data_IF_378530469994
#
_entry.id   IF_378530469994
#
_cell.length_a   1.000
_cell.length_b   1.000
_cell.length_c   1.000
_cell.angle_alpha   90.00
_cell.angle_beta   90.00
_cell.angle_gamma   90.00
#
_symmetry.space_group_name_H-M   'P 1'
#
loop_
_entity.id
_entity.type
_entity.pdbx_description
1 polymer ?
#
# COMPACT_ATOMS: atom_id res chain seq x y z
N UNK A 1 -0.24 -7.01 -12.15
CA UNK A 1 -0.31 -6.35 -11.22
C UNK A 1 -0.65 -6.64 -10.29
N UNK A 2 -0.20 -6.75 -9.23
CA UNK A 2 -1.43 -7.07 -7.56
C UNK A 2 -1.86 -6.67 -7.19
N UNK A 3 -3.72 -6.34 -7.25
CA UNK A 3 -4.94 -5.63 -6.83
C UNK A 3 -5.14 -6.87 -5.17
N UNK A 4 -4.68 -6.77 -4.67
CA UNK A 4 -5.09 -7.86 -3.70
C UNK A 4 -4.93 -7.17 -2.07
N UNK A 5 -4.61 -6.03 -2.13
CA UNK A 5 -4.21 -5.18 -0.73
C UNK A 5 -5.24 -4.87 0.21
N UNK A 6 -6.73 -4.95 -0.29
CA UNK A 6 -7.94 -4.91 0.25
C UNK A 6 -7.86 -6.20 1.41
N UNK A 7 -7.80 -7.61 0.73
CA UNK A 7 -7.84 -8.59 0.91
C UNK A 7 -6.97 -8.78 2.33
N UNK A 8 -5.58 -8.53 2.04
CA UNK A 8 -4.35 -8.02 3.20
C UNK A 8 -4.78 -7.26 4.09
N UNK A 9 -5.78 -5.93 4.32
CA UNK A 9 -6.07 -5.10 4.78
C UNK A 9 -7.02 -5.55 6.24
N UNK A 10 -7.90 -6.68 4.88
CA UNK A 10 -9.32 -7.51 5.80
C UNK A 10 -8.09 -8.69 7.06
N UNK A 11 -7.09 -9.19 6.25
CA UNK A 11 -6.74 -10.58 6.90
C UNK A 11 -5.71 -10.00 7.96
N UNK A 12 -4.80 -8.81 8.29
CA UNK A 12 -4.48 -7.85 9.01
C UNK A 12 -5.16 -7.72 9.99
N UNK A 13 -6.57 -6.91 9.96
CA UNK A 13 -7.25 -6.72 10.54
C UNK A 13 -7.94 -8.27 11.82
N UNK A 14 -7.99 -9.12 11.07
CA UNK A 14 -8.60 -9.98 11.70
C UNK A 14 -7.49 -10.23 12.73
N UNK A 15 -5.68 -10.55 11.76
CA UNK A 15 -5.22 -10.81 13.00
C UNK A 15 -4.87 -10.30 13.83
N UNK A 16 -4.87 -8.77 13.81
CA UNK A 16 -4.77 -8.16 15.26
C UNK A 16 -6.20 -7.99 15.94
N UNK A 17 -7.26 -8.25 15.62
CA UNK A 17 -7.99 -8.45 16.52
C UNK A 17 -7.96 -9.62 17.03
N UNK A 18 -7.60 -10.76 16.58
CA UNK A 18 -7.37 -12.27 17.71
C UNK A 18 -6.55 -12.08 18.35
N UNK A 19 -5.60 -11.49 18.48
CA UNK A 19 -4.13 -11.02 19.28
C UNK A 19 -5.15 -9.97 20.31
N UNK A 20 -5.65 -9.02 19.77
CA UNK A 20 -5.99 -7.83 20.88
C UNK A 20 -7.02 -8.66 22.01
N UNK A 21 -7.88 -9.62 21.11
CA UNK A 21 -9.23 -10.03 22.23
C UNK A 21 -8.37 -11.60 22.86
N UNK A 22 -7.21 -12.14 22.56
CA UNK A 22 -6.40 -13.27 23.28
C UNK A 22 -5.97 -12.60 24.03
N UNK A 23 -4.72 -10.96 24.02
CA UNK A 23 -3.88 -11.12 25.28
C UNK A 23 -5.03 -9.96 26.45
N UNK A 24 -6.17 -9.61 25.59
CA UNK A 24 -7.14 -9.04 26.61
C UNK A 24 -6.46 -7.77 27.79
N UNK A 25 -6.30 -7.64 28.83
CA UNK A 25 -5.80 -6.55 29.88
C UNK A 25 -4.86 -7.13 30.74
N UNK A 26 -4.19 -8.82 29.85
CA UNK A 26 -3.25 -9.53 30.15
C UNK A 26 -1.98 -8.81 30.47
N UNK A 27 -1.71 -7.92 29.42
CA UNK A 27 -0.39 -7.51 29.39
C UNK A 27 -0.29 -5.89 29.30
N UNK A 28 0.24 -5.28 29.06
CA UNK A 28 0.69 -3.90 29.05
C UNK A 28 0.22 -3.21 27.71
N UNK A 29 -0.58 -1.92 27.90
CA UNK A 29 -1.20 -1.90 26.61
C UNK A 29 -0.48 -1.98 25.23
N UNK A 30 0.87 -1.36 25.33
CA UNK A 30 2.32 -0.70 24.46
C UNK A 30 2.40 -2.03 23.66
N UNK A 31 2.48 -3.46 24.75
CA UNK A 31 2.79 -4.81 23.84
C UNK A 31 1.77 -5.32 23.54
N UNK A 32 0.83 -4.80 23.61
CA UNK A 32 -0.68 -5.51 22.92
C UNK A 32 -0.69 -4.89 21.87
N UNK A 33 -0.42 -3.74 21.70
CA UNK A 33 -0.48 -3.04 20.47
C UNK A 33 0.96 -3.32 19.47
N UNK A 34 1.50 -3.97 20.52
CA UNK A 34 2.74 -4.67 19.34
C UNK A 34 2.86 -5.88 18.60
N UNK A 35 2.18 -6.24 19.83
CA UNK A 35 1.52 -7.99 18.96
C UNK A 35 0.56 -7.67 18.15
N UNK A 36 -0.89 -6.89 18.37
CA UNK A 36 -1.43 -6.46 16.94
C UNK A 36 -0.66 -5.88 15.68
N UNK A 37 -0.09 -5.28 15.87
CA UNK A 37 0.60 -4.69 14.73
C UNK A 37 1.83 -5.88 14.17
N UNK A 38 2.36 -6.54 14.72
CA UNK A 38 2.89 -8.26 14.50
C UNK A 38 1.96 -8.66 13.46
N UNK A 39 0.97 -9.23 14.35
CA UNK A 39 -0.02 -10.20 14.04
C UNK A 39 -0.78 -9.37 12.76
N UNK A 40 -0.98 -8.28 12.70
CA UNK A 40 -1.59 -7.63 11.34
C UNK A 40 -0.20 -7.23 10.06
N UNK A 41 0.78 -7.42 10.47
CA UNK A 41 1.87 -7.61 9.59
C UNK A 41 2.06 -8.81 8.85
N UNK A 42 2.11 -9.83 9.52
CA UNK A 42 2.41 -11.17 9.21
C UNK A 42 1.12 -11.80 8.46
N UNK A 43 0.06 -11.41 9.21
CA UNK A 43 -1.22 -11.95 8.44
C UNK A 43 -1.24 -11.35 7.32
N UNK A 44 -1.35 -9.91 7.12
CA UNK A 44 -1.11 -8.98 5.53
C UNK A 44 -0.51 -9.54 4.95
N UNK A 45 0.80 -10.03 5.26
CA UNK A 45 1.89 -10.18 4.55
C UNK A 45 1.72 -11.34 3.75
N UNK A 46 1.54 -12.20 4.73
CA UNK A 46 1.71 -14.02 4.29
C UNK A 46 0.56 -13.81 3.31
N UNK A 47 -0.51 -13.14 3.52
CA UNK A 47 -1.64 -13.34 2.40
C UNK A 47 -1.47 -13.12 1.14
N UNK A 48 -0.39 -11.92 0.68
CA UNK A 48 -0.11 -10.93 -0.43
C UNK A 48 1.15 -12.46 -1.04
N UNK A 49 1.96 -12.33 -0.01
CA UNK A 49 2.99 -13.34 -0.46
C UNK A 49 2.51 -15.19 -0.83
N UNK A 50 1.53 -15.53 -0.34
CA UNK A 50 0.62 -16.16 -1.55
C UNK A 50 0.02 -16.24 -2.51
N UNK A 51 -0.58 -14.86 -2.73
CA UNK A 51 -0.76 -14.58 -4.48
C UNK A 51 0.51 -14.58 -4.99
N UNK A 52 1.45 -13.86 -4.52
CA UNK A 52 3.07 -13.78 -5.50
C UNK A 52 3.51 -15.48 -5.45
N UNK A 53 3.03 -16.00 -4.58
CA UNK A 53 3.71 -17.29 -4.18
C UNK A 53 2.77 -18.08 -5.55
N UNK A 54 1.22 -18.23 -5.18
CA UNK A 54 1.03 -18.52 -7.08
C UNK A 54 1.58 -18.14 -8.30
N UNK A 55 1.96 -17.21 -8.61
CA UNK A 55 2.98 -16.78 -9.52
C UNK A 55 3.95 -17.08 -9.76
N UNK A 56 4.67 -17.19 -8.56
CA UNK A 56 5.93 -17.51 -8.55
C UNK A 56 6.05 -19.29 -9.21
N UNK A 57 5.46 -20.21 -8.29
CA UNK A 57 5.13 -21.88 -8.95
C UNK A 57 4.35 -22.11 -9.78
N UNK A 58 3.06 -21.28 -9.79
CA UNK A 58 2.25 -21.85 -10.85
C UNK A 58 2.20 -20.91 -12.03
N UNK A 59 2.91 -19.94 -12.32
CA UNK A 59 2.61 -19.24 -13.20
C UNK A 59 1.25 -18.51 -13.26
N UNK A 60 0.45 -18.32 -12.69
CA UNK A 60 -1.02 -18.32 -12.75
C UNK A 60 -1.01 -16.44 -13.01
N UNK A 61 -1.69 -15.84 -13.18
CA UNK A 61 -2.09 -14.48 -13.54
C UNK A 61 -1.99 -13.77 -12.49
N UNK A 62 -1.05 -12.84 -11.97
CA UNK A 62 -1.14 -12.17 -10.13
C UNK A 62 -2.23 -11.14 -10.38
N UNK A 63 -3.15 -10.73 -11.31
CA UNK A 63 -4.23 -9.67 -10.88
C UNK A 63 -5.44 -10.69 -11.57
N UNK A 64 -5.84 -12.06 -10.92
CA UNK A 64 -6.79 -12.61 -11.20
C UNK A 64 -6.64 -13.38 -9.75
N UNK A 65 -5.31 -13.71 -9.56
CA UNK A 65 -4.72 -14.61 -8.23
C UNK A 65 -5.37 -13.87 -6.95
N UNK A 66 -4.78 -12.71 -7.54
CA UNK A 66 -4.78 -11.59 -5.81
C UNK A 66 -6.04 -11.41 -5.74
N UNK A 67 -7.30 -10.92 -7.03
CA UNK A 67 -8.25 -10.44 -6.63
C UNK A 67 -9.17 -11.70 -5.97
N UNK A 68 -9.34 -12.77 -6.57
CA UNK A 68 -10.02 -14.23 -5.88
C UNK A 68 -9.41 -14.28 -4.25
N UNK A 69 -8.37 -13.65 -4.02
CA UNK A 69 -8.09 -13.74 -2.98
C UNK A 69 -8.84 -12.96 -1.46
N UNK A 70 -9.02 -12.07 -2.54
CA UNK A 70 -9.84 -10.67 -1.88
C UNK A 70 -10.77 -11.15 -1.19
N UNK A 71 -11.36 -11.88 -2.38
CA UNK A 71 -12.74 -12.49 -1.84
C UNK A 71 -13.03 -13.29 -1.02
N UNK A 72 -11.96 -14.09 -1.05
CA UNK A 72 -11.38 -15.45 0.15
C UNK A 72 -11.44 -14.67 1.35
N UNK A 73 -10.22 -13.63 1.29
CA UNK A 73 -10.30 -12.98 2.69
C UNK A 73 -11.87 -11.95 3.73
N UNK A 74 -12.83 -11.35 2.58
CA UNK A 74 -14.05 -10.93 2.56
C UNK A 74 -14.61 -11.67 3.36
N UNK A 75 -14.95 -13.24 2.45
CA UNK A 75 -15.80 -14.36 2.98
C UNK A 75 -15.41 -14.89 4.34
N UNK A 76 -13.68 -14.90 4.60
CA UNK A 76 -13.20 -15.70 6.06
C UNK A 76 -13.58 -14.16 7.00
N UNK A 77 -13.41 -12.67 6.83
CA UNK A 77 -14.14 -12.28 7.89
C UNK A 77 -15.21 -12.80 8.31
N UNK A 78 -16.08 -12.40 7.21
CA UNK A 78 -17.82 -12.58 7.34
C UNK A 78 -17.71 -13.94 8.23
N UNK A 79 -17.70 -15.48 7.69
CA UNK A 79 -17.64 -16.15 8.90
C UNK A 79 -17.10 -16.43 10.05
N UNK A 80 -15.74 -15.13 9.87
CA UNK A 80 -15.32 -15.77 11.45
C UNK A 80 -16.22 -14.40 12.36
N UNK A 81 -16.53 -13.58 11.94
CA UNK A 81 -17.30 -12.49 12.47
C UNK A 81 -18.94 -13.02 12.83
N UNK A 82 -19.20 -13.78 11.79
CA UNK A 82 -20.48 -14.09 11.79
C UNK A 82 -20.33 -15.41 13.02
N UNK A 83 -19.81 -15.94 12.97
CA UNK A 83 -19.94 -17.55 13.87
C UNK A 83 -18.80 -17.30 14.99
N UNK A 84 -17.58 -17.71 15.07
CA UNK A 84 -16.44 -18.05 16.65
C UNK A 84 -16.30 -17.03 16.90
N UNK A 85 -16.24 -15.62 16.92
CA UNK A 85 -15.45 -14.52 16.82
C UNK A 85 -17.21 -13.27 17.16
N UNK A 86 -18.45 -14.03 17.02
CA UNK A 86 -19.45 -13.10 17.06
C UNK A 86 -19.68 -12.56 18.37
N UNK A 87 -19.76 -11.50 18.95
CA UNK A 87 -20.70 -10.69 20.04
C UNK A 87 -22.02 -11.09 20.43
N UNK A 88 -22.28 -11.45 21.19
CA UNK A 88 -23.65 -11.82 21.26
C UNK A 88 -25.32 -10.84 21.56
N UNK A 89 -24.22 -9.75 22.09
CA UNK A 89 -25.00 -8.15 22.50
C UNK A 89 -25.03 -7.40 20.97
N UNK A 90 -24.10 -7.84 19.78
CA UNK A 90 -24.28 -6.74 18.95
C UNK A 90 -25.38 -7.63 17.54
N UNK A 91 -26.50 -6.84 18.36
CA UNK A 91 -27.82 -7.39 17.30
C UNK A 91 -28.11 -6.90 15.78
N UNK A 92 -27.70 -6.01 15.31
CA UNK A 92 -27.93 -4.95 14.09
C UNK A 92 -27.05 -5.31 13.19
N UNK A 93 -25.63 -6.02 13.43
CA UNK A 93 -24.14 -5.91 12.78
C UNK A 93 -23.56 -7.01 13.29
N UNK A 94 -23.09 -8.27 12.52
CA UNK A 94 -22.51 -8.91 13.45
C UNK A 94 -20.75 -8.28 13.26
N UNK A 95 -20.37 -8.06 14.55
CA UNK A 95 -19.15 -7.98 14.91
C UNK A 95 -18.18 -8.63 15.82
N UNK A 96 -17.28 -8.42 15.91
CA UNK A 96 -16.32 -9.22 16.99
C UNK A 96 -16.64 -8.69 18.45
N UNK A 97 -16.06 -9.14 19.85
CA UNK A 97 -15.89 -8.65 20.40
C UNK A 97 -14.97 -7.22 20.73
N UNK A 98 -15.97 -6.55 21.58
CA UNK A 98 -15.00 -4.53 21.02
C UNK A 98 -13.61 -5.10 22.08
N UNK A 99 -12.48 -4.59 21.39
CA UNK A 99 -10.93 -4.91 21.93
C UNK A 99 -11.62 -3.74 23.30
N UNK A 100 -10.30 -4.07 24.62
CA UNK A 100 -10.81 -3.19 25.52
C UNK A 100 -9.98 -1.70 25.48
N UNK A 101 -10.81 -0.56 25.76
CA UNK A 101 -10.29 0.47 25.61
C UNK A 101 -9.14 1.13 25.66
N UNK A 102 -8.06 0.20 27.02
CA UNK A 102 -7.11 0.49 26.95
C UNK A 102 -6.05 0.18 25.83
N UNK A 103 -6.67 -0.70 24.87
CA UNK A 103 -5.61 -1.35 24.02
C UNK A 103 -6.01 -0.29 22.54
N UNK A 104 -7.17 0.14 22.60
CA UNK A 104 -7.01 1.16 21.70
C UNK A 104 -6.05 2.62 21.36
N UNK A 105 -5.71 2.81 20.11
CA UNK A 105 -4.95 3.36 19.56
C UNK A 105 -5.79 5.21 19.81
N UNK A 106 -4.57 5.55 20.78
CA UNK A 106 -5.31 6.92 21.52
C UNK A 106 -5.15 8.23 19.74
N UNK A 107 -6.01 8.82 20.36
CA UNK A 107 -6.12 10.07 19.93
C UNK A 107 -4.76 10.94 20.45
N UNK A 108 -4.50 11.84 19.45
CA UNK A 108 -3.41 12.82 19.70
C UNK A 108 -4.08 14.13 20.40
N UNK A 109 -3.97 14.42 21.70
CA UNK A 109 -4.38 15.23 22.79
C UNK A 109 -4.46 16.45 22.01
N UNK A 110 -5.75 16.79 21.85
CA UNK A 110 -6.22 18.23 21.30
C UNK A 110 -6.58 17.89 20.01
N UNK A 111 -6.46 16.72 19.21
CA UNK A 111 -7.05 16.93 17.80
C UNK A 111 -7.58 15.25 17.89
N UNK A 112 -8.58 15.70 16.84
CA UNK A 112 -9.17 13.87 16.24
C UNK A 112 -8.42 13.19 15.58
N UNK A 113 -7.51 13.27 15.39
CA UNK A 113 -6.35 12.39 14.71
C UNK A 113 -5.92 11.50 15.70
N UNK A 114 -5.53 10.46 15.03
CA UNK A 114 -5.11 8.71 16.02
C UNK A 114 -3.97 9.21 15.47
N UNK A 115 -3.37 8.08 16.73
CA UNK A 115 -1.72 7.88 16.87
C UNK A 115 -1.55 6.97 15.17
N UNK A 116 -2.48 6.29 14.38
CA UNK A 116 -2.45 5.83 13.34
C UNK A 116 -1.49 6.54 12.08
N UNK A 117 -1.39 7.79 11.94
CA UNK A 117 -0.79 8.65 11.39
C UNK A 117 0.46 8.33 11.65
N UNK A 118 0.91 8.03 13.11
CA UNK A 118 2.28 7.81 12.96
C UNK A 118 2.67 6.80 12.64
N UNK A 119 2.13 5.48 12.57
CA UNK A 119 2.58 4.46 12.09
C UNK A 119 2.34 4.53 10.52
N UNK A 120 1.05 5.31 9.66
CA UNK A 120 1.90 5.98 8.35
C UNK A 120 2.77 6.25 8.00
N UNK A 121 3.39 7.18 8.63
CA UNK A 121 4.85 8.17 8.82
C UNK A 121 6.02 7.20 8.81
N UNK A 122 6.32 6.59 9.87
CA UNK A 122 7.08 5.81 9.90
C UNK A 122 7.11 4.27 8.65
N UNK A 123 5.95 3.97 8.31
CA UNK A 123 5.86 2.67 7.44
C UNK A 123 6.71 3.55 6.13
N UNK A 124 6.33 5.03 5.71
CA UNK A 124 6.76 5.31 4.56
C UNK A 124 8.17 6.10 4.60
N UNK A 125 8.73 6.01 5.41
CA UNK A 125 10.14 5.99 5.93
C UNK A 125 10.59 5.12 5.68
N UNK A 126 10.30 3.83 6.66
CA UNK A 126 11.13 2.64 6.31
C UNK A 126 10.88 2.31 4.46
N UNK A 127 9.37 2.68 3.54
CA UNK A 127 9.22 2.42 2.85
C UNK A 127 10.56 2.92 1.75
N UNK A 128 10.76 3.84 1.93
CA UNK A 128 11.89 5.29 1.36
C UNK A 128 13.26 4.82 1.95
N UNK A 129 13.54 4.01 2.41
CA UNK A 129 14.73 3.57 3.30
C UNK A 129 15.02 2.20 2.51
N UNK A 130 14.21 1.27 1.91
CA UNK A 130 14.43 0.36 1.78
C UNK A 130 14.35 0.11 0.79
N UNK A 131 13.41 1.23 -0.01
CA UNK A 131 13.94 1.02 -2.38
C UNK A 131 15.04 2.06 -1.68
N UNK A 132 15.35 3.00 -1.62
CA UNK A 132 16.36 4.06 -2.04
C UNK A 132 17.88 4.12 -1.45
N UNK A 133 17.67 3.01 -0.66
CA UNK A 133 19.43 3.53 -0.21
C UNK A 133 19.82 1.55 0.12
N UNK A 134 18.62 0.46 -0.38
CA UNK A 134 19.18 -0.65 0.30
C UNK A 134 19.68 -1.74 -1.47
N UNK A 135 20.26 -2.30 -1.31
CA UNK A 135 20.18 -3.32 -2.51
C UNK A 135 19.23 -4.20 -2.90
N UNK A 136 18.36 -4.48 -2.14
CA UNK A 136 17.22 -5.00 -2.74
C UNK A 136 16.15 -4.15 -3.32
N UNK A 137 16.26 -2.90 -2.47
CA UNK A 137 15.55 -2.02 -3.19
C UNK A 137 16.21 -1.92 -5.01
N UNK A 138 17.52 -1.68 -4.95
CA UNK A 138 17.66 -1.79 -6.44
C UNK A 138 17.80 -2.79 -6.89
N UNK A 139 17.55 -4.00 -6.39
CA UNK A 139 17.29 -5.20 -7.38
C UNK A 139 15.74 -5.26 -8.03
N UNK A 140 14.87 -4.21 -6.92
CA UNK A 140 13.58 -4.75 -6.90
C UNK A 140 13.10 -3.62 -8.03
N UNK A 141 13.63 -2.66 -8.33
CA UNK A 141 13.45 -1.62 -9.27
C UNK A 141 13.94 -2.31 -10.60
N UNK A 142 14.90 -2.75 -10.49
CA UNK A 142 15.80 -3.51 -11.74
C UNK A 142 14.92 -4.57 -12.51
N UNK A 143 14.60 -5.34 -11.42
CA UNK A 143 13.36 -6.24 -11.61
C UNK A 143 11.85 -5.65 -12.36
N UNK A 144 11.78 -4.68 -11.81
CA UNK A 144 10.01 -3.96 -11.93
C UNK A 144 10.77 -3.16 -13.06
N UNK A 145 11.87 -3.05 -13.69
CA UNK A 145 11.64 -2.14 -14.85
C UNK A 145 11.65 -3.07 -16.19
N UNK A 146 12.63 -4.18 -16.02
CA UNK A 146 12.67 -5.46 -17.09
C UNK A 146 13.40 -6.74 -16.64
N UNK A 147 11.96 -7.46 -16.81
CA UNK A 147 12.30 -8.88 -15.74
C UNK A 147 13.37 -9.88 -17.09
N UNK A 148 13.45 -9.52 -18.08
CA UNK A 148 14.45 -10.32 -18.84
C UNK A 148 15.99 -9.98 -18.60
N UNK A 149 15.88 -8.69 -18.60
CA UNK A 149 17.16 -8.04 -18.47
C UNK A 149 17.85 -8.16 -16.69
N UNK A 150 16.73 -8.39 -15.97
CA UNK A 150 16.95 -8.81 -14.37
C UNK A 150 17.60 -10.08 -14.25
N UNK A 151 16.69 -10.77 -15.59
CA UNK A 151 17.29 -12.49 -15.06
C UNK A 151 18.65 -12.66 -15.66
N UNK A 152 18.84 -12.22 -16.96
CA UNK A 152 20.61 -12.31 -17.63
C UNK A 152 21.53 -11.05 -16.74
N UNK A 153 21.31 -10.70 -15.47
CA UNK A 153 22.01 -9.84 -14.43
C UNK A 153 21.87 -10.73 -13.55
N UNK A 154 21.39 -11.61 -13.71
CA UNK A 154 21.47 -13.21 -12.27
C UNK A 154 20.63 -13.08 -11.34
N UNK A 155 19.94 -12.00 -10.92
CA UNK A 155 18.83 -11.27 -10.39
C UNK A 155 17.88 -12.47 -9.81
N UNK A 156 17.35 -12.88 -8.83
CA UNK A 156 16.82 -13.90 -8.23
C UNK A 156 15.35 -13.16 -8.44
N UNK A 157 14.92 -12.69 -9.17
CA UNK A 157 13.05 -12.37 -9.72
C UNK A 157 12.41 -12.95 -8.95
N UNK A 158 12.09 -14.42 -9.15
CA UNK A 158 11.11 -15.42 -8.38
C UNK A 158 11.22 -15.18 -6.99
N UNK A 159 12.53 -15.36 -6.02
CA UNK A 159 11.70 -14.63 -4.83
C UNK A 159 12.23 -13.15 -4.40
N UNK A 160 12.82 -12.28 -5.58
CA UNK A 160 12.48 -10.84 -5.08
C UNK A 160 11.03 -10.61 -5.23
N UNK A 161 10.30 -11.34 -5.82
CA UNK A 161 8.56 -10.81 -6.40
C UNK A 161 7.87 -11.25 -5.06
N UNK A 162 8.11 -12.86 -3.89
CA UNK A 162 7.47 -13.29 -3.24
C UNK A 162 7.79 -12.00 -1.91
N UNK A 163 9.08 -11.75 -1.80
CA UNK A 163 9.58 -10.57 -0.80
C UNK A 163 8.72 -9.21 -0.69
N UNK A 164 8.73 -8.80 -2.08
CA UNK A 164 8.11 -7.78 -2.08
C UNK A 164 6.75 -7.72 -2.17
N UNK A 165 5.94 -8.94 -2.54
CA UNK A 165 4.73 -9.32 -1.99
C UNK A 165 4.14 -9.50 -0.84
N UNK A 166 5.02 -9.56 -0.18
CA UNK A 166 5.07 -10.24 1.77
C UNK A 166 5.39 -8.71 2.38
N UNK A 167 6.12 -7.71 1.66
CA UNK A 167 6.28 -6.50 2.27
C UNK A 167 5.61 -5.72 2.03
N UNK A 168 4.72 -5.41 0.97
CA UNK A 168 3.13 -5.16 0.42
C UNK A 168 2.10 -5.06 1.03
N UNK A 169 2.20 -6.63 1.40
CA UNK A 169 0.98 -7.09 2.22
C UNK A 169 0.75 -6.82 3.91
N UNK A 170 2.35 -6.56 3.86
CA UNK A 170 2.60 -6.16 5.42
C UNK A 170 2.01 -4.55 6.12
N UNK A 171 2.20 -3.94 5.17
CA UNK A 171 1.65 -3.01 5.43
C UNK A 171 0.21 -2.34 5.00
N UNK A 172 -0.60 -3.08 4.01
CA UNK A 172 -1.34 -3.27 4.32
C UNK A 172 -1.91 -3.77 5.60
N UNK A 173 -1.36 -4.60 5.66
CA UNK A 173 -1.87 -5.09 7.13
C UNK A 173 -1.72 -4.65 8.41
N UNK A 174 -0.47 -3.75 8.13
CA UNK A 174 -0.43 -2.63 9.69
C UNK A 174 -1.68 -1.51 9.50
N UNK A 175 -2.21 -1.29 8.28
CA UNK A 175 -3.31 -0.33 7.89
C UNK A 175 -4.20 -0.84 8.80
N UNK A 176 -4.93 -2.56 8.52
CA UNK A 176 -5.89 -3.01 8.79
C UNK A 176 -5.92 -3.08 10.34
N UNK A 177 -4.70 -2.84 11.07
CA UNK A 177 -4.84 -3.27 12.59
C UNK A 177 -5.10 -1.75 12.65
N UNK A 178 -4.26 -0.62 12.32
CA UNK A 178 -4.91 0.39 12.51
C UNK A 178 -6.19 1.40 12.74
N UNK A 179 -7.08 0.72 11.52
CA UNK A 179 -8.20 0.53 11.51
C UNK A 179 -9.15 0.27 12.51
N UNK A 180 -8.98 -0.97 12.80
CA UNK A 180 -9.45 -1.77 14.05
C UNK A 180 -9.15 -0.92 15.37
N UNK A 181 -8.06 -1.05 15.21
CA UNK A 181 -7.37 -0.49 16.78
C UNK A 181 -7.79 0.74 17.17
N UNK A 182 -7.73 1.87 15.76
CA UNK A 182 -8.24 3.57 16.15
C UNK A 182 -9.78 3.63 15.79
N UNK A 183 -10.16 3.33 14.77
CA UNK A 183 -11.09 3.26 14.27
C UNK A 183 -12.94 3.01 14.70
N UNK A 184 -12.91 1.25 14.58
CA UNK A 184 -13.81 0.28 14.76
C UNK A 184 -13.56 -0.02 16.01
N UNK A 185 -13.08 -0.69 16.98
CA UNK A 185 -12.91 -0.96 18.33
C UNK A 185 -13.23 -2.54 18.16
N UNK A 186 -13.27 -3.00 16.56
CA UNK A 186 -13.88 -4.43 16.43
C UNK A 186 -13.56 -4.08 15.25
N UNK A 187 -13.53 -5.83 14.85
CA UNK A 187 -13.62 -6.05 13.27
C UNK A 187 -15.27 -6.46 12.97
N UNK A 188 -15.72 -5.75 11.99
CA UNK A 188 -17.20 -5.85 11.24
C UNK A 188 -16.85 -5.90 9.79
N UNK A 189 -17.88 -5.77 8.71
CA UNK A 189 -17.95 -5.61 7.31
C UNK A 189 -16.96 -3.80 7.06
N UNK A 190 -17.10 -2.93 7.68
CA UNK A 190 -16.43 -1.61 7.71
C UNK A 190 -14.97 -1.70 7.80
N UNK A 191 -14.85 -3.15 7.91
CA UNK A 191 -13.27 -2.99 7.69
C UNK A 191 -12.90 -3.27 6.08
N UNK A 192 -13.96 -3.70 5.20
CA UNK A 192 -14.02 -3.50 4.29
C UNK A 192 -14.47 -2.42 3.15
N UNK A 193 -13.82 -1.12 3.57
CA UNK A 193 -13.89 -0.06 3.10
C UNK A 193 -13.08 0.48 1.87
N UNK A 194 -12.16 -0.58 1.00
CA UNK A 194 -11.91 0.27 -0.23
C UNK A 194 -10.70 0.91 -0.25
N UNK A 195 -9.97 1.02 1.07
CA UNK A 195 -8.72 1.81 1.15
C UNK A 195 -7.57 1.11 0.82
N UNK A 196 -7.53 -0.32 -0.06
CA UNK A 196 -6.40 -1.03 -0.44
C UNK A 196 -6.73 -0.60 -2.26
N UNK A 197 -7.89 -0.47 -2.40
CA UNK A 197 -8.14 0.14 -3.90
C UNK A 197 -7.81 1.12 -3.76
N UNK A 198 -7.90 2.44 -3.12
CA UNK A 198 -7.77 3.88 -2.94
C UNK A 198 -6.47 3.75 -2.56
N UNK A 199 -5.59 3.02 -2.08
CA UNK A 199 -4.30 3.37 -2.23
C UNK A 199 -3.23 3.36 -3.64
N UNK A 200 -3.81 2.63 -4.47
CA UNK A 200 -3.79 2.23 -5.53
C UNK A 200 -3.74 3.35 -6.67
N UNK A 201 -4.70 4.09 -6.33
CA UNK A 201 -4.79 5.85 -6.85
C UNK A 201 -3.46 6.70 -6.22
N UNK A 202 -3.48 6.47 -4.69
CA UNK A 202 -2.46 7.29 -4.25
C UNK A 202 -0.99 7.23 -4.62
N UNK A 203 -0.66 5.73 -4.93
CA UNK A 203 0.54 5.70 -5.22
C UNK A 203 1.26 5.62 -7.13
N UNK A 204 -0.83 5.87 -7.87
CA UNK A 204 0.21 6.62 -9.23
C UNK A 204 -0.17 7.90 -9.10
N UNK A 205 -0.47 8.57 -8.27
CA UNK A 205 -0.78 10.21 -7.99
C UNK A 205 0.76 10.49 -7.84
N UNK A 206 1.31 9.83 -7.17
CA UNK A 206 2.22 10.13 -6.31
C UNK A 206 4.17 9.51 -7.10
N UNK A 207 3.42 8.71 -8.45
CA UNK A 207 4.75 8.31 -9.19
C UNK A 207 5.46 7.31 -8.35
N UNK A 208 4.66 6.19 -7.53
CA UNK A 208 5.86 5.72 -6.69
C UNK A 208 7.02 6.12 -6.11
N UNK A 209 6.81 7.33 -5.59
CA UNK A 209 7.89 7.94 -4.48
C UNK A 209 7.06 7.97 -3.58
N UNK A 210 7.74 7.10 -2.10
CA UNK A 210 7.25 6.99 -1.11
C UNK A 210 7.70 8.33 -0.12
N UNK A 211 7.58 9.21 -0.57
CA UNK A 211 7.56 10.45 -0.01
C UNK A 211 6.82 11.34 -0.26
N UNK A 212 6.11 11.29 -1.50
CA UNK A 212 4.74 11.73 -2.15
C UNK A 212 3.94 11.42 -1.24
N UNK A 213 3.82 9.61 -1.21
CA UNK A 213 2.21 9.15 -0.73
C UNK A 213 1.81 9.95 0.47
N UNK A 214 2.40 10.25 1.72
CA UNK A 214 2.43 10.54 2.59
C UNK A 214 1.59 12.27 2.09
N UNK A 215 1.61 13.01 1.36
CA UNK A 215 1.29 14.40 1.12
C UNK A 215 -0.01 13.64 0.50
N UNK A 216 -0.19 13.12 -0.44
CA UNK A 216 -1.59 12.43 -1.39
C UNK A 216 -2.35 11.64 -0.89
N UNK A 217 -2.02 10.72 0.08
CA UNK A 217 -2.80 10.12 1.15
C UNK A 217 -3.89 11.11 2.07
N UNK A 218 -2.68 11.60 2.30
CA UNK A 218 -3.16 13.38 3.30
C UNK A 218 -4.53 13.96 2.30
N UNK A 219 -4.33 14.24 1.02
CA UNK A 219 -5.64 14.96 0.11
C UNK A 219 -6.54 14.25 -0.34
N UNK A 220 -5.94 12.61 0.10
CA UNK A 220 -7.43 11.54 -0.61
C UNK A 220 -8.17 11.29 0.91
N UNK A 221 -7.16 11.33 1.28
CA UNK A 221 -8.30 10.86 2.55
C UNK A 221 -8.67 12.17 3.10
N UNK A 222 -8.57 13.05 2.81
CA UNK A 222 -9.21 14.01 2.91
C UNK A 222 -10.69 14.35 2.83
N UNK A 223 -10.37 14.13 1.31
CA UNK A 223 -11.28 14.00 0.00
C UNK A 223 -12.65 12.74 1.19
N UNK A 224 -11.96 11.28 1.07
CA UNK A 224 -12.84 10.34 1.84
C UNK A 224 -13.32 11.11 3.40
N UNK A 225 -12.68 11.61 3.81
CA UNK A 225 -13.36 12.34 5.11
C UNK A 225 -14.61 13.14 4.94
N UNK A 226 -14.26 13.94 4.01
CA UNK A 226 -15.58 15.21 3.32
C UNK A 226 -16.63 14.45 2.75
N UNK A 227 -16.70 13.77 2.58
CA UNK A 227 -17.55 12.57 1.49
C UNK A 227 -18.92 12.53 2.73
N UNK A 228 -19.08 11.95 3.90
CA UNK A 228 -20.32 12.26 4.81
C UNK A 228 -20.69 13.42 5.40
N UNK A 229 -19.92 14.34 4.56
CA UNK A 229 -20.60 15.88 4.84
C UNK A 229 -21.25 16.68 3.21
N UNK A 230 -20.68 15.83 2.93
CA UNK A 230 -20.78 16.21 1.26
C UNK A 230 -22.10 15.45 1.06
N UNK A 231 -22.63 14.54 1.49
CA UNK A 231 -23.75 13.33 1.77
C UNK A 231 -25.17 14.39 2.50
N UNK A 232 -24.18 14.60 3.04
CA UNK A 232 -25.60 15.02 4.42
C UNK A 232 -25.58 17.04 3.73
N UNK A 233 -24.52 17.26 3.53
CA UNK A 233 -25.03 18.94 2.83
C UNK A 233 -25.96 18.71 1.61
N UNK A 234 -25.67 18.00 0.87
CA UNK A 234 -26.10 18.16 -0.87
C UNK A 234 -26.61 17.15 -0.80
N UNK A 235 -27.71 15.92 -0.23
CA UNK A 235 -28.25 14.70 -0.44
C UNK A 235 -27.95 13.77 -1.63
N UNK A 236 -26.85 13.88 -1.45
CA UNK A 236 -25.89 13.17 -2.48
C UNK A 236 -25.63 11.07 -1.74
N UNK A 237 -25.82 10.71 -2.72
CA UNK A 237 -25.54 9.10 -2.52
C UNK A 237 -24.15 8.84 -2.29
N UNK A 238 -23.85 7.89 -1.62
CA UNK A 238 -22.50 7.51 -1.23
C UNK A 238 -21.15 7.10 -2.39
N UNK A 239 -22.07 6.80 -3.20
CA UNK A 239 -21.79 6.64 -4.72
C UNK A 239 -20.71 7.95 -5.48
N UNK A 240 -21.22 8.90 -5.00
CA UNK A 240 -20.58 10.12 -5.13
C UNK A 240 -18.86 10.45 -5.34
N UNK A 241 -18.74 10.12 -3.89
CA UNK A 241 -17.54 10.39 -3.43
C UNK A 241 -17.15 9.38 -3.90
N UNK A 242 -17.00 8.18 -4.27
CA UNK A 242 -16.65 6.84 -5.01
C UNK A 242 -15.98 7.49 -6.72
N UNK A 243 -17.24 8.34 -7.46
CA UNK A 243 -17.14 8.85 -8.87
C UNK A 243 -16.20 9.43 -8.78
N UNK A 244 -16.32 11.04 -7.60
CA UNK A 244 -14.94 11.53 -7.43
C UNK A 244 -13.58 11.21 -7.25
N UNK A 245 -13.31 10.21 -6.59
CA UNK A 245 -11.83 9.68 -6.50
C UNK A 245 -11.69 8.79 -8.00
N UNK A 246 -12.76 7.93 -8.50
CA UNK A 246 -12.43 7.87 -10.19
C UNK A 246 -12.11 8.58 -11.07
N UNK A 247 -12.76 9.70 -10.91
CA UNK A 247 -12.33 11.33 -11.48
C UNK A 247 -11.35 11.86 -11.70
N UNK A 248 -10.83 11.61 -10.15
CA UNK A 248 -9.88 12.31 -9.70
C UNK A 248 -8.46 11.00 -10.61
N UNK A 249 -8.88 9.96 -10.09
CA UNK A 249 -7.62 8.90 -10.87
C UNK A 249 -7.66 9.06 -12.50
N UNK A 250 -8.58 9.30 -12.88
CA UNK A 250 -8.82 9.57 -14.46
C UNK A 250 -8.03 10.55 -14.92
N UNK A 251 -8.03 11.86 -14.15
CA UNK A 251 -7.13 12.71 -14.45
C UNK A 251 -5.64 12.94 -14.22
N UNK A 252 -5.64 12.40 -13.28
CA UNK A 252 -3.99 11.78 -12.89
C UNK A 252 -3.11 11.05 -14.12
N UNK A 253 -4.03 9.83 -14.22
CA UNK A 253 -3.53 8.89 -15.33
C UNK A 253 -3.47 9.78 -16.32
N UNK A 254 -4.79 10.45 -16.80
CA UNK A 254 -4.34 11.83 -18.36
C UNK A 254 -3.11 12.41 -17.79
N UNK A 255 -3.08 13.13 -17.37
CA UNK A 255 -1.61 14.06 -16.60
C UNK A 255 -0.58 13.45 -17.33
N UNK A 256 -0.29 12.07 -16.56
CA UNK A 256 0.47 11.11 -16.45
C UNK A 256 0.84 10.85 -17.83
N UNK A 257 0.14 10.74 -18.81
CA UNK A 257 0.12 10.12 -20.05
C UNK A 257 0.53 11.64 -21.21
N UNK A 258 0.13 12.74 -20.72
CA UNK A 258 0.61 14.27 -21.18
C UNK A 258 1.97 14.28 -20.86
N UNK A 259 2.47 13.97 -19.74
CA UNK A 259 3.69 14.42 -19.39
C UNK A 259 5.03 13.93 -19.75
N UNK A 260 5.93 14.86 -20.49
CA UNK A 260 6.69 14.10 -21.61
C UNK A 260 6.60 14.69 -23.63
N UNK A 261 4.96 14.61 -23.73
CA UNK A 261 4.69 15.36 -24.82
C UNK A 261 4.83 16.63 -25.09
N UNK A 262 4.43 17.87 -23.83
CA UNK A 262 4.20 18.91 -23.78
C UNK A 262 5.35 19.45 -23.50
N UNK A 263 6.01 20.01 -24.10
CA UNK A 263 7.36 21.27 -24.70
C UNK A 263 7.98 21.60 -23.26
N UNK A 264 6.92 21.74 -22.63
CA UNK A 264 7.28 22.60 -21.03
C UNK A 264 7.39 21.84 -19.91
N UNK A 265 7.48 20.88 -19.98
CA UNK A 265 7.80 20.05 -18.86
C UNK A 265 9.13 19.00 -19.26
N UNK A 266 9.68 19.18 -20.23
CA UNK A 266 11.06 18.63 -20.70
C UNK A 266 12.14 19.04 -20.52
N UNK A 267 12.66 17.74 -19.41
CA UNK A 267 14.25 18.46 -18.80
C UNK A 267 14.82 19.04 -20.43
N UNK A 268 15.33 20.15 -20.04
CA UNK A 268 16.39 20.50 -21.11
C UNK A 268 17.48 19.67 -21.33
N UNK A 269 17.87 19.51 -22.36
CA UNK A 269 18.89 18.04 -22.50
C UNK A 269 20.39 19.22 -21.88
N UNK A 270 21.36 18.62 -21.03
CA UNK A 270 22.52 19.30 -20.32
C UNK A 270 23.25 19.23 -21.80
N UNK A 271 23.57 20.31 -22.30
CA UNK A 271 24.13 20.65 -23.40
C UNK A 271 25.09 20.36 -22.36
N UNK A 272 26.64 19.36 -23.06
CA UNK A 272 27.62 19.02 -22.43
C UNK A 272 28.63 19.73 -23.85
N UNK A 273 28.50 20.64 -23.37
CA UNK A 273 29.54 21.80 -24.33
C UNK A 273 30.60 21.78 -24.27
N UNK A 274 31.18 20.49 -25.16
CA UNK A 274 32.58 20.26 -25.88
C UNK A 274 34.11 19.69 -24.73
N UNK A 275 34.60 18.78 -25.38
CA UNK A 275 36.22 18.84 -25.98
C UNK A 275 36.15 18.15 -26.99
N UNK A 276 36.31 18.26 -28.43
CA UNK A 276 36.87 16.85 -28.91
C UNK A 276 38.34 17.15 -28.46
N UNK A 277 38.96 15.79 -28.73
CA UNK A 277 40.48 15.59 -28.56
C UNK A 277 41.28 16.29 -29.10
N UNK A 278 42.25 17.31 -28.89
CA UNK A 278 43.29 17.68 -29.46
C UNK A 278 43.66 16.73 -30.38
N UNK A 279 43.51 17.29 -32.21
CA UNK A 279 44.27 16.17 -32.93
C UNK A 279 45.68 16.08 -32.68
N UNK A 280 46.54 15.17 -32.82
CA UNK A 280 47.99 14.72 -32.99
C UNK A 280 48.18 14.95 -33.76
N UNK A 281 49.52 15.60 -33.40
CA UNK A 281 50.27 16.59 -34.31
C UNK A 281 51.51 15.04 -35.26
N UNK A 282 51.20 14.58 -36.46
CA UNK A 282 51.97 13.41 -36.63
C UNK A 282 51.75 12.83 -38.24
N UNK A 283 50.26 13.45 -38.56
CA UNK A 283 50.69 12.49 -40.25
C UNK A 283 50.42 13.82 -41.06
N UNK A 284 52.17 13.58 -41.80
CA UNK A 284 52.36 13.87 -43.01
C UNK A 284 51.66 13.58 -43.92
N UNK A 285 51.22 14.77 -45.25
CA UNK A 285 50.80 14.21 -46.48
C UNK A 285 51.66 13.29 -47.34
N UNK A 286 51.18 11.94 -47.65
CA UNK A 286 51.91 11.07 -48.61
C UNK A 286 51.68 11.13 -49.65
N UNK A 287 52.46 12.44 -50.43
CA UNK A 287 52.27 12.79 -51.55
C UNK A 287 52.76 11.81 -52.44
N UNK A 288 51.91 11.11 -53.59
CA UNK A 288 51.91 9.99 -54.25
C UNK A 288 51.90 10.78 -55.59
N UNK A 289 53.07 10.92 -56.51
CA UNK A 289 53.47 10.87 -57.95
C UNK A 289 53.12 10.17 -58.95
#
# INVERSE_FOLDING_TARGET
VIIGNEGALVMGGLGAVSIGLMLGTALPPLLVQIAMATAGIVAGGLWIAAAGALRHYRAVNETISSLLLNYIAIALLNHLVGGPMRDPSSLNKPSTFPLADVNMLGSIPGTRVHWGLLYGLIACIIAYFLMQRTTFGFAARTAGGNVRAARIAGLPVGKLTVIICFLAGSFAGLAGMVEVAAVQGSANESLNAGYGYGGILVAFAARHNPLAVVLISLLVGGILASGGILQRSLDLPDATVLVFQGLVFLVVLYSDSLYGKIPFFKEKPIITTSASPPASPGEEPVVTA
#
